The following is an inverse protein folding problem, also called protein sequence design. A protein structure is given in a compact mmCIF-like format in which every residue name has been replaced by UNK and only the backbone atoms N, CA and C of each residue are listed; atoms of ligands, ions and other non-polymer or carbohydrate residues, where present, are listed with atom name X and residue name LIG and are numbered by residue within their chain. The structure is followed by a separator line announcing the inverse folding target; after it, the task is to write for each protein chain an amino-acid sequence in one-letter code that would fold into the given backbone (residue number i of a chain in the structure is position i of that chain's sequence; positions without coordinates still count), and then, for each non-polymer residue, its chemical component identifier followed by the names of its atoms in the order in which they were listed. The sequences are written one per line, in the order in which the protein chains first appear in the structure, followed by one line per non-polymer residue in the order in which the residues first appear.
data_IF_381265665374
#
_entry.id   IF_381265665374
#
_cell.length_a   1.000
_cell.length_b   1.000
_cell.length_c   1.000
_cell.angle_alpha   90.00
_cell.angle_beta   90.00
_cell.angle_gamma   90.00
#
_symmetry.space_group_name_H-M   'P 1'
#
loop_
_entity.id
_entity.type
_entity.pdbx_description
1 polymer ?
#
# COMPACT_ATOMS: atom_id res chain seq x y z
N UNK A 1 14.09 20.43 4.29
CA UNK A 1 12.67 21.15 4.48
C UNK A 1 12.15 19.86 5.20
N UNK A 2 11.76 19.96 6.71
CA UNK A 2 11.06 18.97 6.65
C UNK A 2 9.42 18.48 6.17
N UNK A 3 9.40 17.56 5.57
CA UNK A 3 7.29 17.54 4.83
C UNK A 3 6.58 17.33 5.62
N UNK A 4 5.34 18.41 5.70
CA UNK A 4 4.58 18.57 7.35
C UNK A 4 3.50 17.50 6.85
N UNK A 5 3.32 16.41 7.60
CA UNK A 5 2.37 15.34 7.64
C UNK A 5 1.63 15.00 8.38
N UNK A 6 -0.05 14.80 7.76
CA UNK A 6 -0.98 14.48 8.68
C UNK A 6 -1.60 12.97 9.18
N UNK A 7 -0.93 12.09 9.86
CA UNK A 7 -0.90 11.00 9.82
C UNK A 7 -2.58 10.19 9.80
N UNK A 8 -2.93 9.34 8.91
CA UNK A 8 -4.26 8.50 9.15
C UNK A 8 -3.94 7.49 9.58
N UNK A 9 -3.87 6.22 8.85
CA UNK A 9 -3.74 5.08 9.09
C UNK A 9 -4.93 4.17 9.46
N UNK A 10 -5.62 4.67 8.01
CA UNK A 10 -7.17 4.15 7.75
C UNK A 10 -7.84 3.00 6.95
N UNK A 11 -8.00 1.73 6.97
CA UNK A 11 -8.37 1.41 5.84
C UNK A 11 -9.23 1.89 4.92
N UNK A 12 -8.71 1.84 3.48
CA UNK A 12 -9.45 2.33 2.47
C UNK A 12 -10.14 1.71 1.30
N UNK A 13 -11.46 1.17 0.56
CA UNK A 13 -11.91 0.73 -0.64
C UNK A 13 -11.01 1.51 -1.67
N UNK A 14 -10.91 0.95 -2.73
CA UNK A 14 -10.03 0.99 -3.96
C UNK A 14 -10.73 0.57 -5.18
N UNK A 15 -10.77 1.19 -5.99
CA UNK A 15 -11.07 0.80 -7.29
C UNK A 15 -9.88 1.46 -8.89
N UNK A 16 -10.07 0.61 -9.91
CA UNK A 16 -9.56 0.39 -10.96
C UNK A 16 -10.62 0.71 -12.36
N UNK A 17 -10.26 1.27 -13.20
CA UNK A 17 -10.76 1.70 -13.85
C UNK A 17 -10.69 0.63 -15.40
N UNK A 18 -9.27 0.08 -15.21
CA UNK A 18 -9.25 -1.90 -15.85
C UNK A 18 -8.78 -2.41 -14.61
N UNK A 19 -9.34 -3.81 -14.57
CA UNK A 19 -8.68 -4.77 -13.92
C UNK A 19 -7.25 -5.13 -13.09
N UNK A 20 -6.50 -4.93 -12.39
CA UNK A 20 -5.30 -5.17 -12.13
C UNK A 20 -4.65 -6.82 -12.96
N UNK A 21 -3.58 -6.66 -13.60
CA UNK A 21 -3.08 -8.15 -14.23
C UNK A 21 -2.89 -8.93 -13.14
N UNK A 22 -2.67 -8.58 -12.17
CA UNK A 22 -2.15 -9.28 -11.11
C UNK A 22 -2.29 -8.30 -9.42
N UNK A 23 -3.88 -9.62 -8.97
CA UNK A 23 -4.33 -8.95 -7.56
C UNK A 23 -3.17 -8.91 -6.81
N UNK A 24 -2.40 -9.46 -6.75
CA UNK A 24 -1.14 -9.63 -4.93
C UNK A 24 -0.10 -8.72 -5.84
N UNK A 25 0.16 -7.78 -7.05
CA UNK A 25 1.25 -6.87 -7.18
C UNK A 25 -0.07 -5.77 -7.69
N UNK A 26 -1.07 -5.24 -7.52
CA UNK A 26 -1.56 -4.37 -7.52
C UNK A 26 -1.10 -2.64 -8.41
N UNK A 27 -1.23 -2.44 -9.60
CA UNK A 27 -0.50 -0.97 -9.38
C UNK A 27 -1.03 0.35 -8.71
N UNK A 28 -0.97 1.27 -8.87
CA UNK A 28 -1.60 2.50 -7.92
C UNK A 28 -3.13 2.29 -8.35
N UNK A 29 -3.64 2.28 -7.78
CA UNK A 29 -5.06 2.36 -7.96
C UNK A 29 -5.96 4.06 -8.98
N UNK A 30 -6.45 3.86 -9.47
CA UNK A 30 -7.55 5.01 -10.07
C UNK A 30 -8.06 6.17 -9.57
N UNK A 31 -8.83 5.07 -7.72
CA UNK A 31 -9.87 5.56 -7.11
C UNK A 31 -9.34 5.21 -6.16
N UNK A 32 -9.91 6.00 -4.44
CA UNK A 32 -9.81 5.52 -3.63
C UNK A 32 -11.60 6.48 -2.22
N UNK A 33 -11.75 5.39 -2.03
CA UNK A 33 -12.90 5.75 -0.78
C UNK A 33 -12.63 5.92 0.41
N UNK A 34 -12.43 7.04 1.33
CA UNK A 34 -12.26 7.16 2.30
C UNK A 34 -12.83 8.08 3.30
N UNK A 35 -14.02 7.69 4.41
CA UNK A 35 -14.90 7.87 4.85
C UNK A 35 -15.94 8.52 4.11
N UNK A 36 -16.33 7.90 3.49
CA UNK A 36 -17.83 8.00 2.43
C UNK A 36 -17.10 9.01 1.10
N UNK A 37 -15.97 9.57 1.34
CA UNK A 37 -15.51 10.24 -0.41
C UNK A 37 -15.05 10.06 -0.64
N UNK A 38 -15.45 10.02 -1.99
CA UNK A 38 -14.17 9.14 -3.63
C UNK A 38 -13.02 10.64 -3.55
N UNK A 39 -12.01 10.03 -3.86
CA UNK A 39 -10.80 10.72 -3.89
C UNK A 39 -10.39 10.03 -5.42
N UNK A 40 -10.00 10.97 -6.61
CA UNK A 40 -10.16 10.55 -7.73
C UNK A 40 -8.20 10.97 -7.98
N UNK A 41 -7.58 9.60 -8.19
CA UNK A 41 -5.74 9.91 -8.50
C UNK A 41 -5.55 10.05 -10.04
N UNK A 42 -4.66 11.72 -9.66
CA UNK A 42 -4.81 12.08 -10.87
C UNK A 42 -2.88 11.90 -11.29
N UNK A 43 -2.40 11.72 -10.65
CA UNK A 43 -0.96 11.75 -11.00
C UNK A 43 -0.47 11.01 -9.61
N UNK A 44 0.35 9.73 -10.03
CA UNK A 44 1.49 9.25 -8.92
C UNK A 44 3.08 10.11 -9.22
N UNK A 45 3.03 10.60 -8.18
CA UNK A 45 4.23 11.08 -7.47
C UNK A 45 5.39 10.33 -7.18
N UNK A 46 4.79 9.43 -6.33
CA UNK A 46 6.08 7.96 -6.39
C UNK A 46 5.56 7.10 -6.14
N UNK A 47 6.38 5.71 -6.11
CA UNK A 47 6.09 4.68 -5.86
C UNK A 47 7.14 3.83 -5.52
N UNK A 48 6.98 3.24 -4.25
CA UNK A 48 8.16 2.70 -3.46
C UNK A 48 7.69 1.31 -2.86
N UNK A 49 8.40 0.19 -2.46
CA UNK A 49 8.33 -1.33 -1.80
C UNK A 49 8.67 -1.67 -0.63
N UNK A 50 8.23 -1.74 0.70
CA UNK A 50 8.68 -2.42 1.65
C UNK A 50 8.38 -3.80 1.43
N UNK A 51 9.44 -4.74 1.24
CA UNK A 51 9.51 -6.35 1.44
C UNK A 51 9.89 -6.42 3.22
N UNK A 52 9.96 -5.68 3.93
CA UNK A 52 9.99 -5.79 5.62
C UNK A 52 8.91 -6.86 5.96
N UNK A 53 9.46 -7.76 6.85
CA UNK A 53 8.16 -8.95 7.47
C UNK A 53 7.82 -7.82 9.19
N UNK A 54 6.26 -8.22 9.19
CA UNK A 54 6.18 -7.44 10.47
C UNK A 54 4.78 -9.25 11.25
N UNK A 55 4.94 -8.39 12.02
CA UNK A 55 4.09 -9.21 13.09
C UNK A 55 4.25 -10.86 13.01
N UNK A 56 3.28 -11.91 13.31
CA UNK A 56 3.82 -13.26 13.33
C UNK A 56 4.53 -13.82 11.87
N UNK A 57 4.92 -12.65 11.22
CA UNK A 57 5.70 -13.08 10.06
C UNK A 57 6.79 -13.11 10.12
N UNK A 58 7.40 -11.98 11.08
CA UNK A 58 8.83 -11.69 11.47
C UNK A 58 9.68 -13.25 12.28
N UNK A 59 8.71 -13.79 12.94
CA UNK A 59 9.27 -14.83 13.24
C UNK A 59 9.69 -16.41 12.75
N UNK A 60 9.19 -16.32 11.51
CA UNK A 60 8.63 -17.29 10.87
C UNK A 60 9.72 -17.78 9.50
N UNK A 61 10.76 -17.56 9.58
CA UNK A 61 12.20 -18.21 8.69
C UNK A 61 13.03 -18.74 8.93
N UNK A 62 14.14 -19.39 8.68
CA UNK A 62 15.44 -20.09 8.55
C UNK A 62 16.39 -18.63 8.29
N UNK A 63 17.41 -18.35 8.90
CA UNK A 63 18.21 -16.80 8.46
C UNK A 63 18.64 -16.96 6.47
N UNK A 64 19.04 -18.31 6.15
CA UNK A 64 19.65 -18.42 4.98
C UNK A 64 18.60 -17.59 3.88
N UNK A 65 16.80 -17.64 4.38
CA UNK A 65 16.12 -17.29 3.06
C UNK A 65 16.00 -15.93 3.81
N UNK A 66 16.22 -15.32 4.62
CA UNK A 66 15.50 -13.62 5.24
C UNK A 66 16.12 -13.02 4.19
N UNK A 67 17.70 -13.34 3.70
CA UNK A 67 18.46 -12.06 2.82
C UNK A 67 17.73 -12.19 1.57
N UNK A 68 17.46 -13.14 0.85
CA UNK A 68 16.81 -13.46 -0.64
C UNK A 68 15.65 -12.94 -0.66
N UNK A 69 14.67 -12.91 0.57
CA UNK A 69 13.81 -12.41 0.82
C UNK A 69 13.44 -10.74 0.84
N UNK A 70 14.38 -10.16 1.51
CA UNK A 70 14.40 -9.14 1.97
C UNK A 70 14.93 -7.99 0.39
N UNK A 71 15.80 -8.77 -0.61
CA UNK A 71 15.99 -8.41 -2.26
C UNK A 71 14.87 -8.29 -2.89
N UNK A 72 14.27 -9.54 -2.94
CA UNK A 72 13.14 -10.16 -3.43
C UNK A 72 11.87 -9.58 -3.40
N UNK A 73 11.31 -9.74 -2.36
CA UNK A 73 10.08 -10.07 -1.73
C UNK A 73 9.58 -11.23 -1.36
N UNK A 74 9.17 -11.35 -0.43
CA UNK A 74 8.48 -12.80 -0.29
C UNK A 74 6.66 -13.08 -0.60
N UNK A 75 6.24 -14.34 -0.73
CA UNK A 75 4.97 -14.15 -1.29
C UNK A 75 3.85 -13.96 -0.15
N UNK A 76 3.16 -12.54 -0.52
CA UNK A 76 2.11 -12.38 -0.02
C UNK A 76 2.64 -11.58 1.59
N UNK A 77 4.09 -10.72 1.47
CA UNK A 77 4.53 -10.23 2.71
C UNK A 77 5.07 -9.01 2.29
N UNK A 78 5.17 -7.99 3.03
CA UNK A 78 5.76 -6.47 2.37
C UNK A 78 4.30 -5.61 2.16
N UNK A 79 4.74 -3.99 1.86
CA UNK A 79 3.78 -3.01 1.54
C UNK A 79 3.95 -2.61 0.55
N UNK A 80 3.35 -2.07 -0.81
CA UNK A 80 3.33 -1.28 -1.74
C UNK A 80 2.70 -0.14 -1.55
N UNK A 81 3.57 1.17 -1.66
CA UNK A 81 3.67 2.08 -1.20
C UNK A 81 3.63 3.18 -2.45
N UNK A 82 2.46 4.23 -2.78
CA UNK A 82 2.01 5.05 -3.71
C UNK A 82 2.00 6.36 -3.03
N UNK A 83 2.60 7.40 -3.52
CA UNK A 83 2.34 8.97 -3.51
C UNK A 83 1.27 9.46 -4.44
N UNK A 84 0.42 9.86 -4.18
CA UNK A 84 -0.50 10.18 -5.31
C UNK A 84 -0.95 11.29 -5.11
N UNK A 85 -1.36 12.56 -6.27
CA UNK A 85 -1.77 13.81 -6.48
C UNK A 85 -3.62 13.41 -6.51
N UNK A 86 -4.36 13.71 -5.66
CA UNK A 86 -5.68 13.37 -6.38
C UNK A 86 -6.30 14.76 -6.82
N UNK A 87 -7.43 14.39 -7.42
CA UNK A 87 -8.23 15.53 -8.56
C UNK A 87 -8.42 17.24 -7.71
N UNK A 88 -8.17 17.47 -6.17
CA UNK A 88 -8.05 18.66 -5.81
C UNK A 88 -6.92 19.19 -5.41
N UNK A 89 -5.82 18.58 -5.64
CA UNK A 89 -4.26 18.71 -5.12
C UNK A 89 -4.34 18.63 -4.44
N UNK A 90 -4.64 17.51 -3.44
CA UNK A 90 -4.29 17.19 -2.38
C UNK A 90 -3.34 16.19 -2.53
N UNK A 91 -2.15 15.79 -1.49
CA UNK A 91 -1.40 14.19 -2.03
C UNK A 91 -1.52 13.68 -0.34
N UNK A 92 -1.76 12.62 -0.76
CA UNK A 92 -1.27 11.23 0.03
C UNK A 92 -0.45 10.20 -0.33
N UNK A 93 -0.10 9.88 0.85
CA UNK A 93 0.72 8.41 0.62
C UNK A 93 -0.17 7.11 0.98
N UNK A 94 -0.71 6.22 0.18
CA UNK A 94 -1.67 5.02 0.51
C UNK A 94 -0.40 4.06 0.09
N UNK A 95 -0.75 2.77 1.05
CA UNK A 95 -0.60 1.21 0.64
C UNK A 95 -1.35 0.28 0.42
N UNK A 96 -1.02 -0.79 -0.67
CA UNK A 96 -1.41 -2.42 -0.08
C UNK A 96 -0.53 -2.50 0.96
N UNK A 97 -1.12 -3.38 1.78
CA UNK A 97 -0.50 -4.66 2.81
C UNK A 97 -0.51 -6.04 1.85
N UNK A 98 0.50 -6.54 1.44
CA UNK A 98 0.55 -7.77 1.27
C UNK A 98 0.08 -9.07 1.95
N UNK A 99 -0.03 -8.75 3.39
CA UNK A 99 -0.32 -9.84 4.35
C UNK A 99 -1.19 -9.89 4.78
N UNK A 100 -1.87 -11.54 4.30
CA UNK A 100 -2.73 -12.10 4.52
C UNK A 100 -3.48 -12.20 6.05
N UNK A 101 -4.74 -11.71 5.97
CA UNK A 101 -5.36 -11.19 7.11
C UNK A 101 -6.64 -12.29 7.91
N UNK A 102 -6.30 -13.74 7.35
CA UNK A 102 -6.80 -14.85 7.44
C UNK A 102 -6.88 -15.96 6.88
N UNK A 103 -7.49 -17.00 6.93
CA UNK A 103 -7.90 -18.11 6.29
C UNK A 103 -8.97 -17.77 5.04
N UNK A 104 -10.02 -16.84 5.26
CA UNK A 104 -10.38 -16.41 4.17
C UNK A 104 -10.17 -15.12 3.45
N UNK A 105 -9.56 -14.36 4.08
CA UNK A 105 -8.83 -12.48 3.13
C UNK A 105 -7.74 -13.44 2.68
N UNK A 106 -7.36 -14.11 1.14
CA UNK A 106 -6.30 -14.95 0.77
C UNK A 106 -5.54 -13.31 -0.13
N UNK A 107 -6.12 -12.36 0.04
CA UNK A 107 -5.65 -10.94 -0.56
C UNK A 107 -5.04 -10.13 0.53
N UNK A 108 -4.08 -8.82 0.02
CA UNK A 108 -3.91 -8.15 0.63
C UNK A 108 -5.21 -6.93 1.15
N UNK A 109 -4.82 -5.81 1.70
CA UNK A 109 -5.20 -4.77 2.25
C UNK A 109 -5.40 -3.25 1.70
N UNK A 110 -5.89 -1.92 1.00
CA UNK A 110 -5.14 -0.77 1.28
C UNK A 110 -5.85 -0.12 2.18
N UNK A 111 -4.80 0.78 2.52
CA UNK A 111 -4.74 1.77 3.72
C UNK A 111 -3.99 3.32 3.28
N UNK A 112 -5.04 4.04 3.60
CA UNK A 112 -4.45 5.33 3.81
C UNK A 112 -3.47 5.61 4.61
N UNK A 113 -2.05 6.19 4.17
CA UNK A 113 -1.24 6.09 5.41
C UNK A 113 -1.17 8.07 5.96
N UNK A 114 -0.85 8.80 5.24
CA UNK A 114 -1.37 9.74 5.79
C UNK A 114 -1.11 11.03 4.56
N UNK A 115 -2.03 11.81 4.49
CA UNK A 115 -1.74 13.04 4.10
C UNK A 115 -0.31 14.39 4.17
N UNK A 116 0.18 14.53 2.92
CA UNK A 116 1.23 15.45 2.81
C UNK A 116 0.63 16.42 2.35
N UNK A 117 0.98 17.65 3.47
CA UNK A 117 0.42 19.00 3.46
C UNK A 117 1.74 19.45 2.99
N UNK A 118 1.45 20.21 1.74
CA UNK A 118 2.42 21.10 1.24
C UNK A 118 2.63 22.83 1.73
#
# INVERSE_FOLDING_TARGET
MDEQTRFIGEPIQVEFDQPPLFSKTPPCPDRFVWQEEAYVIVVVLQEWRDYSRRGRMSMNMRPANLEKAAKRGSWGVGRFYFRAQVADGRVFDIYYDRAPKGQQQKEGSWHLYREVLG
#
